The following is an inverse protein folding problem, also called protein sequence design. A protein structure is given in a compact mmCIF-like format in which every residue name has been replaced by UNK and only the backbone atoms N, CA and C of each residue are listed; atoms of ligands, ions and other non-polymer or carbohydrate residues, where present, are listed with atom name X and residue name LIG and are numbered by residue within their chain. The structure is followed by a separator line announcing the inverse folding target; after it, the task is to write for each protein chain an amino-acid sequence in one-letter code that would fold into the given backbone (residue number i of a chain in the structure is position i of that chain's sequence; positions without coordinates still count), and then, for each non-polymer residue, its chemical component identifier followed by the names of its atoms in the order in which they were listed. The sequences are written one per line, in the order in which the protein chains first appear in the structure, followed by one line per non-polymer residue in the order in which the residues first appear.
data_IF_034153143197
#
_entry.id   IF_034153143197
#
_cell.length_a   1.000
_cell.length_b   1.000
_cell.length_c   1.000
_cell.angle_alpha   90.00
_cell.angle_beta   90.00
_cell.angle_gamma   90.00
#
_symmetry.space_group_name_H-M   'P 1'
#
loop_
_entity.id
_entity.type
_entity.pdbx_description
1 polymer ?
#
# COMPACT_ATOMS: atom_id res chain seq x y z
N UNK A 1 -17.21 -8.66 7.44
CA UNK A 1 -17.34 -7.83 7.97
C UNK A 1 -16.05 -6.87 8.17
N UNK A 2 -15.60 -5.93 7.43
CA UNK A 2 -14.25 -5.32 7.35
C UNK A 2 -14.40 -4.21 8.10
N UNK A 3 -13.00 -4.28 8.60
CA UNK A 3 -12.55 -2.70 9.32
C UNK A 3 -12.55 -1.72 8.57
N UNK A 4 -11.66 -0.45 9.38
CA UNK A 4 -11.59 1.01 8.78
C UNK A 4 -10.12 0.91 8.08
N UNK A 5 -9.06 0.21 8.67
CA UNK A 5 -7.68 -0.19 8.05
C UNK A 5 -8.02 -1.16 6.56
N UNK A 6 -9.13 -2.71 6.54
CA UNK A 6 -9.22 -2.51 5.36
C UNK A 6 -9.94 -2.26 4.50
N UNK A 7 -11.04 -1.13 4.74
CA UNK A 7 -11.77 -0.94 3.65
C UNK A 7 -10.55 0.42 2.89
N UNK A 8 -10.02 1.30 3.82
CA UNK A 8 -9.15 2.42 3.14
C UNK A 8 -8.10 1.81 2.13
N UNK A 9 -7.55 0.46 2.65
CA UNK A 9 -6.50 -0.45 2.07
C UNK A 9 -7.04 -0.67 0.93
N UNK A 10 -8.17 -1.28 0.61
CA UNK A 10 -8.90 -2.20 -0.49
C UNK A 10 -9.24 -0.34 -1.42
N UNK A 11 -9.51 0.47 -1.17
CA UNK A 11 -9.43 1.70 -1.75
C UNK A 11 -8.03 2.15 -2.54
N UNK A 12 -7.16 2.23 -1.81
CA UNK A 12 -5.57 2.48 -1.95
C UNK A 12 -5.11 1.22 -3.00
N UNK A 13 -4.88 0.25 -2.61
CA UNK A 13 -4.69 -0.86 -3.80
C UNK A 13 -5.47 -0.64 -4.91
N UNK A 14 -6.56 -0.48 -5.03
CA UNK A 14 -7.44 -0.34 -6.67
C UNK A 14 -6.83 0.83 -7.42
N UNK A 15 -6.48 2.12 -6.65
CA UNK A 15 -6.35 3.23 -6.83
C UNK A 15 -4.79 3.63 -7.19
N UNK A 16 -3.77 2.56 -6.67
CA UNK A 16 -2.31 3.03 -6.96
C UNK A 16 -1.47 2.11 -7.59
N UNK A 17 -0.32 2.61 -8.55
CA UNK A 17 0.59 1.54 -9.58
C UNK A 17 1.64 1.45 -8.38
N UNK A 18 1.94 2.13 -7.21
CA UNK A 18 3.05 2.13 -6.52
C UNK A 18 2.82 2.85 -4.73
N UNK A 19 2.90 1.73 -4.07
CA UNK A 19 2.45 1.82 -2.75
C UNK A 19 3.57 1.60 -1.54
N UNK A 20 4.43 2.79 -1.58
CA UNK A 20 5.74 3.29 -0.67
C UNK A 20 5.27 2.62 1.12
N UNK A 21 5.71 2.01 2.13
CA UNK A 21 5.35 2.20 3.06
C UNK A 21 6.35 1.71 4.53
N UNK A 22 5.77 1.94 5.64
CA UNK A 22 6.45 1.44 6.62
C UNK A 22 5.51 1.84 7.96
N UNK A 23 5.70 0.55 8.96
CA UNK A 23 4.85 0.23 9.72
C UNK A 23 4.92 1.08 11.12
N UNK A 24 3.84 1.82 11.19
CA UNK A 24 3.52 2.56 12.70
C UNK A 24 1.89 2.38 13.24
N UNK A 25 1.53 1.96 14.30
CA UNK A 25 0.11 1.59 15.08
C UNK A 25 -0.51 3.09 14.42
N UNK A 26 -1.98 3.12 14.80
CA UNK A 26 -2.54 2.06 14.51
C UNK A 26 -2.38 1.23 12.54
N UNK A 27 -1.76 2.39 11.97
CA UNK A 27 -1.58 2.52 10.50
C UNK A 27 -1.23 1.29 9.57
N UNK A 28 -0.34 0.19 10.57
CA UNK A 28 0.26 -0.82 9.90
C UNK A 28 -0.36 -1.73 9.52
N UNK A 29 -1.71 -2.21 9.51
CA UNK A 29 -2.87 -3.37 8.80
C UNK A 29 -3.18 -3.09 7.59
N UNK A 30 -2.81 -1.71 7.26
CA UNK A 30 -3.46 -0.82 5.92
C UNK A 30 -2.48 -1.19 4.75
N UNK A 31 -0.73 -1.27 5.55
CA UNK A 31 -0.22 -1.46 4.56
C UNK A 31 0.30 -2.94 4.90
N UNK A 32 -0.19 -3.98 5.40
CA UNK A 32 -0.08 -4.93 5.49
C UNK A 32 -0.84 -6.03 4.55
N UNK A 33 -2.55 -5.44 4.18
CA UNK A 33 -3.40 -5.65 3.38
C UNK A 33 -2.89 -5.82 1.87
N UNK A 34 -2.16 -4.12 2.01
CA UNK A 34 -1.69 -3.69 0.47
C UNK A 34 -0.67 -5.28 0.09
N UNK A 35 0.15 -5.41 0.87
CA UNK A 35 1.34 -6.17 0.64
C UNK A 35 0.60 -7.70 0.31
N UNK A 36 0.05 -7.97 0.95
CA UNK A 36 -1.03 -9.59 0.94
C UNK A 36 -1.25 -9.91 -0.23
N UNK A 37 -2.66 -8.45 -0.87
CA UNK A 37 -2.88 -8.33 -2.11
C UNK A 37 -1.69 -8.49 -3.38
N UNK A 38 -1.05 -7.64 -3.13
CA UNK A 38 0.23 -7.37 -4.12
C UNK A 38 0.91 -8.74 -4.40
N UNK A 39 1.20 -9.68 -3.15
CA UNK A 39 1.60 -10.83 -3.33
C UNK A 39 1.02 -11.84 -3.73
N UNK A 40 -0.43 -11.71 -3.53
CA UNK A 40 -1.30 -12.80 -4.09
C UNK A 40 -1.70 -12.61 -5.33
N UNK A 41 -1.13 -11.15 -6.37
CA UNK A 41 -1.31 -10.67 -7.44
C UNK A 41 -2.81 -10.09 -8.16
N UNK A 42 -3.63 -9.72 -6.61
CA UNK A 42 -4.46 -8.90 -7.02
C UNK A 42 -4.05 -7.45 -7.28
N UNK A 43 -4.88 -7.26 -8.85
CA UNK A 43 -4.58 -6.43 -9.99
C UNK A 43 -5.44 -4.82 -9.03
N UNK A 44 -4.91 -3.56 -9.47
CA UNK A 44 -5.62 -2.68 -9.36
C UNK A 44 -6.99 -2.27 -10.45
N UNK A 45 -7.20 -1.14 -10.61
CA UNK A 45 -8.10 -0.64 -11.87
C UNK A 45 -7.19 -0.40 -13.29
N UNK A 46 -6.27 -0.41 -13.16
CA UNK A 46 -5.72 -0.43 -14.35
C UNK A 46 -5.14 -1.59 -15.24
N UNK A 47 -5.43 -3.06 -14.38
CA UNK A 47 -5.09 -3.97 -14.55
C UNK A 47 -3.20 -4.23 -14.24
N UNK A 48 -2.30 -3.49 -13.08
CA UNK A 48 -1.66 -4.18 -12.72
C UNK A 48 -1.49 -4.29 -11.49
N UNK A 49 -0.37 -5.37 -10.95
CA UNK A 49 -0.80 -5.92 -9.79
C UNK A 49 0.47 -4.19 -8.91
N UNK A 50 -0.11 -3.31 -7.76
CA UNK A 50 0.97 -2.87 -7.35
C UNK A 50 1.91 -2.74 -6.46
N UNK A 51 2.86 -2.44 -7.10
CA UNK A 51 4.53 -2.11 -6.23
C UNK A 51 4.48 -1.78 -4.91
N UNK A 52 4.49 -2.59 -3.50
CA UNK A 52 4.45 -2.35 -2.43
C UNK A 52 5.52 -2.30 -2.22
N UNK A 53 6.54 -1.42 -1.33
CA UNK A 53 7.59 -1.56 -1.24
C UNK A 53 7.97 -0.52 0.44
N UNK A 54 8.61 -1.67 1.48
CA UNK A 54 8.55 -1.15 2.54
C UNK A 54 10.20 -0.43 3.03
N UNK A 55 9.84 0.68 3.04
CA UNK A 55 10.98 1.29 3.42
C UNK A 55 11.80 1.66 4.78
N UNK A 56 12.73 2.17 4.87
CA UNK A 56 13.47 2.18 6.23
C UNK A 56 12.99 2.96 7.21
N UNK A 57 12.03 3.75 6.91
CA UNK A 57 11.34 5.03 7.89
C UNK A 57 10.00 5.54 7.01
N UNK A 58 9.44 6.76 7.65
CA UNK A 58 8.12 6.98 7.01
C UNK A 58 9.04 8.37 6.01
N UNK A 59 9.62 9.06 6.50
CA UNK A 59 10.40 9.70 5.78
C UNK A 59 10.87 9.05 4.44
N UNK A 60 11.58 8.25 4.63
CA UNK A 60 11.89 6.82 3.32
C UNK A 60 10.63 6.97 2.52
N UNK A 61 9.70 6.64 2.85
CA UNK A 61 8.26 6.03 2.20
C UNK A 61 7.77 7.45 1.60
N UNK A 62 8.15 8.50 2.17
CA UNK A 62 8.33 10.31 1.50
C UNK A 62 8.65 10.47 0.87
N UNK A 63 10.17 10.17 0.20
CA UNK A 63 10.79 9.83 -0.41
C UNK A 63 10.91 9.10 -1.56
N UNK A 64 10.38 7.87 -1.17
CA UNK A 64 9.67 6.89 -2.53
C UNK A 64 8.73 7.73 -3.48
N UNK A 65 7.54 8.08 -2.41
CA UNK A 65 6.54 8.49 -3.46
C UNK A 65 6.81 9.84 -4.33
N UNK A 66 7.34 10.63 -3.35
CA UNK A 66 8.01 12.02 -4.00
C UNK A 66 8.58 12.05 -5.58
N UNK A 67 9.11 10.52 -5.62
CA UNK A 67 9.78 10.45 -7.04
C UNK A 67 8.85 9.48 -7.86
N UNK A 68 8.08 8.86 -7.12
CA UNK A 68 7.10 7.97 -7.82
C UNK A 68 6.00 8.56 -8.84
N UNK A 69 5.53 9.77 -8.33
CA UNK A 69 4.81 10.84 -8.58
C UNK A 69 5.15 11.41 -9.70
#
# INVERSE_FOLDING_TARGET
MMDGNEAVAHIAHLLNEVIAIYPITPASPMGEHADSWSAEGVTNLWGSVPDVIEMQSEAGAAGALHGAL
#
